data_IF_493721297373
#
_entry.id   IF_493721297373
#
_cell.length_a   1.000
_cell.length_b   1.000
_cell.length_c   1.000
_cell.angle_alpha   90.00
_cell.angle_beta   90.00
_cell.angle_gamma   90.00
#
_symmetry.space_group_name_H-M   'P 1'
#
loop_
_entity.id
_entity.type
_entity.pdbx_description
1 polymer ?
#
# COMPACT_ATOMS: atom_id res chain seq x y z
N UNK A 1 -9.98 -1.36 48.49
CA UNK A 1 -9.75 -2.55 46.83
C UNK A 1 -8.24 -2.93 46.62
N UNK A 2 -8.02 -4.30 47.00
CA UNK A 2 -6.60 -4.32 46.66
C UNK A 2 -5.85 -4.20 45.42
N UNK A 3 -4.84 -3.67 45.14
CA UNK A 3 -3.58 -4.50 44.32
C UNK A 3 -3.60 -5.14 43.48
N UNK A 4 -3.20 -5.05 41.79
CA UNK A 4 -2.67 -5.74 41.18
C UNK A 4 -1.09 -5.40 40.65
N UNK A 5 -0.32 -5.62 41.11
CA UNK A 5 1.47 -5.54 40.84
C UNK A 5 1.45 -6.47 40.72
N UNK A 6 2.34 -7.20 39.47
CA UNK A 6 3.68 -8.64 39.50
C UNK A 6 4.10 -9.38 40.81
N UNK A 7 4.00 -10.48 40.26
CA UNK A 7 5.38 -11.41 40.36
C UNK A 7 4.70 -12.93 40.27
N UNK A 8 5.49 -13.41 38.79
CA UNK A 8 5.44 -14.89 38.58
C UNK A 8 6.36 -15.30 39.20
N UNK A 9 7.28 -16.11 40.40
CA UNK A 9 8.44 -16.28 40.46
C UNK A 9 7.74 -17.68 41.51
N UNK A 10 8.21 -19.15 40.65
CA UNK A 10 8.14 -19.77 41.16
C UNK A 10 7.29 -21.40 42.13
N UNK A 11 7.48 -22.28 41.14
CA UNK A 11 7.09 -23.89 42.31
C UNK A 11 8.36 -24.63 40.99
N UNK A 12 9.03 -24.65 41.43
CA UNK A 12 9.71 -26.20 40.72
C UNK A 12 9.24 -27.58 41.64
N UNK A 13 8.55 -28.61 41.61
CA UNK A 13 8.42 -29.61 41.90
C UNK A 13 8.49 -30.48 41.28
N UNK A 14 9.45 -31.46 42.08
CA UNK A 14 9.67 -32.84 41.38
C UNK A 14 8.99 -33.91 41.87
N UNK A 15 8.44 -34.59 40.55
CA UNK A 15 7.49 -35.53 40.87
C UNK A 15 8.54 -37.06 40.20
N UNK A 16 8.28 -37.95 41.51
CA UNK A 16 8.96 -39.13 41.41
C UNK A 16 9.00 -40.30 40.57
N UNK A 17 9.71 -41.08 39.72
CA UNK A 17 9.39 -41.65 38.98
C UNK A 17 8.94 -43.07 39.38
N UNK A 18 7.49 -43.05 38.59
CA UNK A 18 6.91 -44.49 38.43
C UNK A 18 7.60 -45.63 37.95
N UNK A 19 7.80 -46.99 38.48
CA UNK A 19 8.41 -48.32 38.19
C UNK A 19 7.58 -48.75 36.93
N UNK A 20 7.86 -48.78 35.71
CA UNK A 20 6.97 -49.16 34.42
C UNK A 20 7.44 -50.61 35.23
N UNK A 21 6.63 -52.09 34.44
CA UNK A 21 6.77 -53.37 35.01
C UNK A 21 7.50 -53.77 33.72
N UNK A 22 8.87 -54.78 34.35
CA UNK A 22 9.65 -55.29 33.10
C UNK A 22 8.48 -56.88 32.62
N UNK A 23 8.31 -56.13 31.69
CA UNK A 23 7.53 -57.33 31.01
C UNK A 23 8.47 -58.10 29.97
N UNK A 24 9.02 -59.26 30.42
CA UNK A 24 9.94 -60.29 29.27
C UNK A 24 9.15 -60.36 28.81
N UNK A 25 9.18 -59.77 27.40
CA UNK A 25 9.04 -60.23 25.86
C UNK A 25 10.21 -61.08 25.20
N UNK A 26 10.38 -62.28 24.71
CA UNK A 26 11.37 -62.53 24.17
C UNK A 26 10.90 -62.12 22.71
N UNK A 27 11.95 -61.01 22.14
CA UNK A 27 11.98 -59.77 21.12
C UNK A 27 13.01 -60.95 20.21
N UNK A 28 12.53 -61.97 19.14
CA UNK A 28 13.41 -62.58 17.94
C UNK A 28 13.77 -61.41 17.29
N UNK A 29 15.19 -60.74 17.72
CA UNK A 29 15.52 -59.88 16.87
C UNK A 29 15.47 -60.00 14.94
N UNK A 30 14.27 -60.30 14.73
CA UNK A 30 14.01 -60.03 13.22
C UNK A 30 14.38 -58.23 12.96
N UNK A 31 15.83 -58.80 12.29
CA UNK A 31 16.04 -57.64 11.60
C UNK A 31 14.97 -56.45 11.21
N UNK A 32 15.20 -55.24 10.66
CA UNK A 32 13.95 -54.68 10.27
C UNK A 32 14.45 -55.36 8.75
N UNK A 33 13.76 -55.70 8.11
CA UNK A 33 13.40 -55.73 6.56
C UNK A 33 13.71 -54.51 5.94
N UNK A 34 15.08 -54.12 5.40
CA UNK A 34 15.30 -53.12 4.72
C UNK A 34 14.97 -52.79 3.50
N UNK A 35 13.77 -52.07 3.31
CA UNK A 35 12.94 -52.17 2.03
C UNK A 35 13.98 -51.86 1.33
N UNK A 36 14.26 -52.47 0.24
CA UNK A 36 15.06 -51.94 -0.84
C UNK A 36 14.75 -51.21 -1.25
N UNK A 37 15.22 -49.77 -1.06
CA UNK A 37 15.08 -48.97 -1.52
C UNK A 37 15.35 -48.62 -3.20
N UNK A 38 14.35 -48.85 -3.54
CA UNK A 38 14.42 -48.81 -5.47
C UNK A 38 15.01 -47.48 -5.60
N UNK A 39 16.42 -47.64 -6.29
CA UNK A 39 17.23 -46.70 -6.37
C UNK A 39 16.03 -45.87 -7.44
N UNK A 40 15.82 -46.25 -8.14
CA UNK A 40 14.54 -45.55 -9.21
C UNK A 40 13.68 -44.89 -8.31
N UNK A 41 12.87 -45.17 -7.51
CA UNK A 41 12.16 -44.00 -6.72
C UNK A 41 13.12 -42.72 -5.81
N UNK A 42 14.07 -43.68 -5.27
CA UNK A 42 14.88 -42.14 -4.59
C UNK A 42 15.65 -41.47 -5.37
N UNK A 43 15.68 -41.79 -6.91
CA UNK A 43 16.41 -40.63 -7.62
C UNK A 43 15.33 -40.21 -8.90
N UNK A 44 13.93 -40.31 -9.04
CA UNK A 44 13.15 -39.54 -8.86
C UNK A 44 12.27 -38.66 -7.85
N UNK A 45 12.45 -38.94 -6.55
CA UNK A 45 12.74 -37.75 -5.76
C UNK A 45 13.66 -36.56 -5.62
N UNK A 46 15.04 -37.21 -5.93
CA UNK A 46 16.04 -36.30 -6.22
C UNK A 46 16.01 -35.58 -6.92
N UNK A 47 15.40 -35.56 -8.06
CA UNK A 47 15.26 -35.06 -9.63
C UNK A 47 14.00 -33.63 -8.66
N UNK A 48 12.79 -33.86 -8.00
CA UNK A 48 11.74 -32.94 -7.75
C UNK A 48 12.51 -32.34 -6.40
N UNK A 49 13.23 -32.78 -5.41
CA UNK A 49 13.92 -32.05 -4.68
C UNK A 49 14.88 -30.96 -5.37
N UNK A 50 15.77 -31.20 -6.82
CA UNK A 50 16.42 -30.05 -7.16
C UNK A 50 15.43 -29.51 -7.91
N UNK A 51 14.43 -29.96 -7.99
CA UNK A 51 13.66 -28.80 -9.07
C UNK A 51 13.20 -27.15 -8.21
N UNK A 52 12.94 -28.39 -6.58
CA UNK A 52 11.71 -27.38 -5.82
C UNK A 52 12.85 -26.06 -5.38
N UNK A 53 14.37 -26.87 -5.13
CA UNK A 53 15.41 -25.96 -4.48
C UNK A 53 15.56 -24.78 -5.68
N UNK A 54 15.90 -24.69 -7.16
CA UNK A 54 15.84 -24.30 -7.68
C UNK A 54 14.98 -23.24 -8.03
N UNK A 55 13.90 -23.14 -8.03
CA UNK A 55 12.23 -23.06 -7.50
C UNK A 55 12.47 -21.84 -7.10
N UNK A 56 13.08 -22.36 -5.30
CA UNK A 56 12.69 -21.68 -4.12
C UNK A 56 14.06 -20.76 -3.94
N UNK A 57 15.37 -21.01 -4.96
CA UNK A 57 16.23 -20.04 -4.47
C UNK A 57 16.07 -18.76 -5.58
N UNK A 58 14.94 -19.05 -6.72
CA UNK A 58 14.48 -18.08 -7.41
C UNK A 58 13.32 -17.31 -7.13
N UNK A 59 12.20 -17.78 -6.38
CA UNK A 59 11.42 -17.39 -5.19
C UNK A 59 12.12 -16.09 -4.33
N UNK A 60 13.23 -16.48 -3.87
CA UNK A 60 13.98 -15.85 -3.11
C UNK A 60 14.58 -14.41 -3.54
N UNK A 61 15.33 -14.65 -4.40
CA UNK A 61 15.50 -13.60 -5.56
C UNK A 61 14.59 -12.67 -5.83
N UNK A 62 13.19 -13.13 -6.45
CA UNK A 62 12.01 -12.22 -6.94
C UNK A 62 11.72 -11.26 -5.18
N UNK A 63 12.01 -12.28 -4.37
CA UNK A 63 11.06 -11.51 -3.25
C UNK A 63 12.16 -10.14 -2.61
N UNK A 64 13.66 -10.29 -3.18
CA UNK A 64 14.79 -9.79 -2.61
C UNK A 64 14.51 -8.45 -3.56
N UNK A 65 14.35 -8.70 -4.90
CA UNK A 65 14.06 -7.46 -5.90
C UNK A 65 12.81 -6.71 -5.98
N UNK A 66 11.89 -7.00 -5.82
CA UNK A 66 10.25 -6.84 -4.83
C UNK A 66 10.70 -5.94 -3.69
N UNK A 67 11.16 -5.96 -2.98
CA UNK A 67 11.79 -4.99 -1.67
C UNK A 67 12.36 -4.30 -2.14
N UNK A 68 13.30 -4.11 -3.02
CA UNK A 68 14.27 -2.54 -3.32
C UNK A 68 13.16 -2.08 -4.28
N UNK A 69 11.97 -2.57 -5.10
CA UNK A 69 11.23 -1.64 -5.97
C UNK A 69 10.00 -1.22 -4.64
N UNK A 70 9.54 -2.28 -3.49
CA UNK A 70 8.73 -0.98 -2.84
C UNK A 70 9.74 0.09 -1.93
N UNK A 71 10.32 -0.32 -1.70
CA UNK A 71 11.50 0.24 -0.70
C UNK A 71 11.98 1.86 -1.28
N UNK A 72 12.25 1.84 -2.84
CA UNK A 72 11.72 2.89 -3.49
C UNK A 72 11.05 3.54 -3.87
N UNK A 73 9.90 3.07 -4.66
CA UNK A 73 8.65 3.70 -4.77
C UNK A 73 8.37 4.45 -3.52
N UNK A 74 8.03 4.08 -2.31
CA UNK A 74 7.90 4.70 -1.25
C UNK A 74 8.50 5.92 -0.84
N UNK A 75 9.89 6.04 -1.29
CA UNK A 75 10.99 7.00 -1.43
C UNK A 75 10.39 8.21 -2.22
N UNK A 76 9.66 8.06 -3.31
CA UNK A 76 8.88 8.67 -3.87
C UNK A 76 8.10 9.34 -3.79
N UNK A 77 6.68 8.68 -3.17
CA UNK A 77 5.82 8.57 -2.28
C UNK A 77 6.05 10.00 -1.45
N UNK A 78 7.29 9.65 -0.39
CA UNK A 78 7.57 10.37 0.26
C UNK A 78 8.12 12.20 -0.07
N UNK A 79 8.70 12.02 -0.71
CA UNK A 79 9.14 13.12 -1.72
C UNK A 79 7.73 13.70 -2.16
N UNK A 80 6.67 12.95 -3.25
CA UNK A 80 5.84 14.04 -3.51
C UNK A 80 5.42 14.45 -2.47
N UNK A 81 4.68 13.96 -1.23
CA UNK A 81 4.19 14.74 0.39
C UNK A 81 4.94 15.76 0.67
N UNK A 82 6.21 16.37 -0.06
CA UNK A 82 6.99 17.62 0.25
C UNK A 82 6.52 18.60 -0.76
N UNK A 83 5.57 18.77 -1.23
CA UNK A 83 5.26 19.54 -2.25
C UNK A 83 4.08 20.52 -1.89
N UNK A 84 4.91 21.41 -2.05
CA UNK A 84 4.06 23.11 -1.12
C UNK A 84 3.79 24.04 -2.22
N UNK A 85 3.48 25.22 -2.30
CA UNK A 85 2.81 26.23 -3.57
C UNK A 85 4.62 26.67 -3.89
N UNK A 86 5.27 27.16 -3.62
CA UNK A 86 6.40 27.60 -3.73
C UNK A 86 7.89 26.87 -3.89
N UNK A 87 7.74 25.53 -4.06
CA UNK A 87 9.07 23.99 -4.28
C UNK A 87 8.60 23.11 -5.65
N UNK A 88 6.93 23.34 -5.44
CA UNK A 88 6.58 21.82 -6.17
C UNK A 88 7.28 21.75 -7.58
N UNK A 89 7.27 22.33 -8.53
CA UNK A 89 8.53 22.04 -9.71
C UNK A 89 9.63 21.14 -9.04
N UNK A 90 10.36 21.68 -8.32
CA UNK A 90 11.76 20.94 -7.45
C UNK A 90 11.26 19.56 -7.28
N UNK A 91 10.34 19.46 -6.13
CA UNK A 91 9.84 18.81 -5.80
C UNK A 91 9.32 18.03 -6.23
N UNK A 92 8.50 17.53 -7.44
CA UNK A 92 8.06 16.53 -8.73
C UNK A 92 8.94 16.26 -9.62
N UNK A 93 9.89 17.72 -10.14
CA UNK A 93 10.77 16.98 -10.97
C UNK A 93 12.17 15.89 -10.42
N UNK A 94 12.55 15.96 -8.87
CA UNK A 94 13.21 15.29 -8.03
C UNK A 94 12.05 13.98 -7.99
N UNK A 95 10.97 13.41 -7.38
CA UNK A 95 10.11 13.04 -7.30
C UNK A 95 10.07 11.70 -8.84
N UNK A 96 10.14 12.50 -10.23
CA UNK A 96 10.19 11.66 -11.66
C UNK A 96 11.57 11.41 -11.89
N UNK A 97 12.66 11.67 -11.28
CA UNK A 97 13.71 11.50 -11.16
C UNK A 97 13.71 10.35 -10.32
N UNK A 98 13.82 10.25 -9.27
CA UNK A 98 13.64 9.02 -8.66
C UNK A 98 12.36 7.52 -8.90
N UNK A 99 11.50 8.22 -9.85
CA UNK A 99 10.69 7.12 -10.46
C UNK A 99 11.34 6.91 -11.72
N UNK A 100 11.54 7.28 -12.51
CA UNK A 100 12.56 6.98 -13.61
C UNK A 100 13.53 6.11 -12.91
N UNK A 101 14.42 6.28 -11.56
CA UNK A 101 15.14 5.39 -11.38
C UNK A 101 14.70 3.83 -10.94
N UNK A 102 13.70 4.25 -10.15
CA UNK A 102 13.13 2.87 -10.04
C UNK A 102 12.87 2.23 -10.61
N UNK A 103 12.33 2.78 -12.44
CA UNK A 103 11.63 2.38 -13.31
C UNK A 103 12.96 1.26 -13.91
N UNK A 104 13.97 2.02 -14.23
CA UNK A 104 15.42 1.42 -14.94
C UNK A 104 16.05 0.60 -13.74
N UNK A 105 16.40 0.80 -12.80
CA UNK A 105 17.00 0.00 -11.74
C UNK A 105 16.28 -0.67 -11.19
N UNK A 106 15.37 -0.87 -10.29
CA UNK A 106 14.73 -1.87 -9.63
C UNK A 106 13.76 -2.62 -10.69
N UNK A 107 12.64 -2.01 -10.87
CA UNK A 107 12.12 -2.85 -12.25
C UNK A 107 12.23 -3.30 -13.13
N UNK A 108 13.60 -2.90 -14.02
CA UNK A 108 14.29 -3.69 -14.76
C UNK A 108 15.07 -5.02 -13.65
N UNK A 109 15.28 -4.93 -13.06
CA UNK A 109 15.69 -6.13 -12.20
C UNK A 109 14.89 -7.05 -11.88
N UNK A 110 13.37 -6.96 -11.18
CA UNK A 110 12.37 -7.54 -11.00
C UNK A 110 11.81 -8.13 -12.25
N UNK A 111 11.67 -7.77 -13.56
CA UNK A 111 11.74 -8.24 -15.11
C UNK A 111 12.75 -9.26 -14.90
N UNK A 112 13.89 -9.08 -14.93
CA UNK A 112 14.98 -10.05 -15.49
C UNK A 112 15.05 -11.16 -14.53
N UNK A 113 14.60 -11.49 -13.15
CA UNK A 113 14.57 -12.31 -12.47
C UNK A 113 12.76 -13.31 -12.78
N UNK A 114 12.72 -12.72 -13.61
CA UNK A 114 10.89 -13.21 -13.98
C UNK A 114 10.82 -13.38 -15.38
N UNK A 115 10.93 -15.21 -15.88
CA UNK A 115 10.66 -15.54 -17.34
C UNK A 115 9.62 -16.25 -17.89
N UNK A 116 8.93 -16.53 -18.29
CA UNK A 116 8.37 -17.38 -19.22
C UNK A 116 7.20 -17.71 -18.26
N UNK A 117 6.88 -18.64 -17.74
CA UNK A 117 5.58 -19.10 -16.89
C UNK A 117 5.68 -18.66 -15.56
N UNK A 118 6.90 -17.71 -15.14
CA UNK A 118 7.17 -17.10 -13.59
C UNK A 118 6.17 -15.89 -13.15
N UNK A 119 5.47 -15.72 -13.95
CA UNK A 119 4.74 -14.25 -13.30
C UNK A 119 3.58 -14.64 -12.99
N UNK A 120 2.75 -15.53 -12.96
CA UNK A 120 1.57 -16.44 -12.42
C UNK A 120 1.93 -17.26 -11.15
N UNK A 121 3.62 -18.03 -11.47
CA UNK A 121 3.65 -18.76 -10.36
C UNK A 121 4.57 -17.93 -9.12
N UNK A 122 5.29 -17.10 -9.16
CA UNK A 122 5.57 -16.28 -8.15
C UNK A 122 4.86 -14.80 -8.15
N UNK A 123 3.83 -14.98 -8.74
CA UNK A 123 3.15 -13.30 -8.17
C UNK A 123 2.61 -13.49 -7.00
N UNK A 124 2.83 -13.98 -6.10
CA UNK A 124 2.61 -14.05 -4.51
C UNK A 124 4.26 -13.39 -4.15
N UNK A 125 5.25 -12.98 -5.08
CA UNK A 125 6.33 -12.94 -4.27
C UNK A 125 6.78 -11.23 -4.44
N UNK A 126 6.41 -11.29 -5.53
CA UNK A 126 6.20 -9.27 -6.25
C UNK A 126 4.79 -8.53 -6.57
N UNK A 127 3.48 -9.20 -6.43
CA UNK A 127 2.16 -8.33 -6.40
C UNK A 127 2.70 -6.97 -5.38
N UNK A 128 2.81 -7.11 -4.06
CA UNK A 128 3.06 -6.02 -3.14
C UNK A 128 3.72 -4.60 -3.76
N UNK A 129 5.01 -5.39 -4.35
CA UNK A 129 5.97 -4.53 -4.92
C UNK A 129 5.73 -3.48 -6.27
N UNK A 130 4.81 -4.18 -7.24
CA UNK A 130 4.05 -4.00 -8.24
C UNK A 130 2.91 -3.01 -7.75
N UNK A 131 2.22 -3.38 -6.99
CA UNK A 131 1.05 -2.21 -6.62
C UNK A 131 1.88 -0.66 -5.74
N UNK A 132 2.64 -0.64 -5.08
CA UNK A 132 3.65 0.15 -4.67
C UNK A 132 4.01 0.77 -5.98
N UNK A 133 4.70 0.32 -6.65
CA UNK A 133 5.39 1.22 -7.79
C UNK A 133 3.96 1.40 -8.40
N UNK A 134 2.87 1.43 -8.88
CA UNK A 134 1.53 1.94 -9.36
C UNK A 134 1.10 2.89 -8.95
N UNK A 135 1.19 2.89 -7.60
CA UNK A 135 0.99 3.84 -6.05
C UNK A 135 1.58 4.83 -6.62
N UNK A 136 3.29 4.51 -6.94
CA UNK A 136 4.25 5.97 -6.62
C UNK A 136 4.12 6.46 -7.59
N UNK A 137 4.15 5.67 -9.25
CA UNK A 137 3.79 6.01 -10.34
C UNK A 137 2.42 6.95 -10.82
N UNK A 138 1.43 6.70 -10.52
CA UNK A 138 -0.03 7.36 -10.23
C UNK A 138 -0.27 8.61 -9.69
N UNK A 139 0.32 8.51 -8.29
CA UNK A 139 0.52 9.50 -7.76
C UNK A 139 1.71 10.71 -7.89
N UNK A 140 2.64 10.25 -8.77
CA UNK A 140 3.33 11.53 -9.65
C UNK A 140 3.03 12.28 -10.65
N UNK A 141 2.05 11.28 -11.24
CA UNK A 141 1.31 11.49 -12.37
C UNK A 141 0.14 12.47 -11.47
N UNK A 142 -0.58 12.45 -10.88
CA UNK A 142 -1.53 12.78 -10.20
C UNK A 142 -1.31 13.78 -10.05
N UNK A 143 -0.12 14.28 -9.50
CA UNK A 143 0.56 15.70 -8.83
C UNK A 143 0.70 16.69 -9.73
N UNK A 144 1.49 16.05 -11.16
CA UNK A 144 1.73 17.10 -11.79
C UNK A 144 0.80 17.37 -13.15
N UNK A 145 -0.29 16.95 -13.25
CA UNK A 145 -0.87 16.69 -14.58
C UNK A 145 -2.34 16.69 -14.05
N UNK A 146 -2.95 16.03 -12.79
CA UNK A 146 -4.38 16.12 -12.13
C UNK A 146 -4.99 15.03 -12.98
N UNK A 147 -4.22 14.10 -13.90
CA UNK A 147 -4.42 12.71 -14.33
C UNK A 147 -3.98 11.58 -13.72
N UNK A 148 -4.47 10.06 -13.92
CA UNK A 148 -4.13 9.06 -13.62
C UNK A 148 -3.08 8.41 -15.07
N UNK A 149 -2.21 8.10 -14.54
CA UNK A 149 -1.36 7.19 -15.65
C UNK A 149 -2.06 5.66 -15.79
N UNK A 150 -2.45 5.43 -17.05
CA UNK A 150 -3.75 4.27 -17.44
C UNK A 150 -2.03 3.32 -17.55
N UNK A 151 -3.41 1.90 -17.16
CA UNK A 151 -2.03 0.66 -17.22
C UNK A 151 -1.23 0.54 -18.76
N UNK A 152 -1.84 0.74 -19.61
CA UNK A 152 -1.35 0.65 -20.90
C UNK A 152 -0.33 1.61 -21.00
N UNK A 153 0.30 2.73 -20.66
CA UNK A 153 1.06 3.59 -20.38
C UNK A 153 2.10 2.47 -19.51
N UNK A 154 1.76 2.35 -18.30
CA UNK A 154 2.87 2.22 -17.62
C UNK A 154 3.11 0.60 -18.15
N UNK A 155 2.13 0.30 -18.73
CA UNK A 155 3.12 -1.31 -18.98
C UNK A 155 3.88 -1.19 -20.24
N UNK A 156 3.47 0.09 -21.33
CA UNK A 156 4.52 0.14 -22.50
C UNK A 156 5.72 0.84 -22.18
N UNK A 157 5.74 2.01 -20.67
CA UNK A 157 6.99 1.97 -20.34
C UNK A 157 8.05 1.12 -19.84
N UNK A 158 7.22 -0.23 -18.95
CA UNK A 158 8.18 -1.65 -18.64
C UNK A 158 8.38 -2.56 -19.82
N UNK A 159 7.80 -2.29 -21.41
CA UNK A 159 8.33 -3.32 -22.34
C UNK A 159 9.47 -2.59 -22.89
N UNK A 160 9.47 -1.05 -22.90
CA UNK A 160 10.93 -0.42 -23.02
C UNK A 160 12.08 -1.15 -22.21
N UNK A 161 11.97 -1.59 -21.15
CA UNK A 161 13.31 -1.82 -20.52
C UNK A 161 13.54 -3.43 -20.42
N UNK A 162 12.62 -4.18 -21.86
CA UNK A 162 12.72 -5.34 -21.64
C UNK A 162 13.94 -5.83 -23.17
N UNK A 163 14.90 -6.32 -23.39
CA UNK A 163 15.69 -6.92 -24.43
C UNK A 163 14.71 -7.68 -25.12
N UNK A 164 14.50 -7.43 -26.51
CA UNK A 164 13.90 -8.10 -27.63
C UNK A 164 13.38 -9.23 -27.90
N UNK A 165 14.38 -9.66 -26.80
CA UNK A 165 14.11 -11.57 -26.72
C UNK A 165 13.25 -11.86 -25.22
N UNK A 166 12.85 -11.01 -24.76
CA UNK A 166 12.26 -11.65 -23.24
C UNK A 166 10.93 -10.77 -23.73
N UNK A 167 9.91 -12.03 -22.55
CA UNK A 167 8.95 -11.34 -22.49
C UNK A 167 9.07 -10.25 -21.34
N UNK A 168 8.65 -8.68 -21.94
CA UNK A 168 8.36 -7.96 -20.46
C UNK A 168 7.90 -8.36 -19.21
N UNK A 169 7.47 -8.27 -17.81
CA UNK A 169 6.66 -8.16 -16.92
C UNK A 169 5.68 -7.17 -17.61
N UNK A 170 4.36 -7.74 -17.72
CA UNK A 170 2.59 -7.08 -17.69
C UNK A 170 2.52 -6.60 -16.51
N UNK A 171 2.10 -5.54 -15.82
CA UNK A 171 1.05 -5.31 -14.90
C UNK A 171 0.19 -5.82 -15.27
N UNK A 172 -0.98 -6.53 -14.10
CA UNK A 172 -2.00 -7.39 -14.28
C UNK A 172 -3.17 -6.36 -13.77
N UNK A 173 -4.18 -6.38 -14.37
CA UNK A 173 -5.37 -5.44 -13.99
C UNK A 173 -5.81 -5.20 -12.69
N UNK A 174 -5.46 -6.49 -11.79
CA UNK A 174 -5.86 -6.59 -10.73
C UNK A 174 -5.02 -5.78 -9.46
N UNK A 175 -3.32 -6.12 -10.19
CA UNK A 175 -2.51 -5.03 -9.38
C UNK A 175 -2.51 -3.99 -9.66
N UNK A 176 -2.66 -2.97 -10.60
CA UNK A 176 -2.91 -2.15 -11.15
C UNK A 176 -3.92 -1.51 -10.37
N UNK A 177 -5.26 -2.05 -10.27
CA UNK A 177 -6.62 -1.58 -9.38
C UNK A 177 -6.12 -1.55 -7.64
N UNK A 178 -5.64 -2.90 -7.18
CA UNK A 178 -4.99 -2.52 -6.24
C UNK A 178 -4.06 -1.40 -5.76
N UNK A 179 -2.83 -1.30 -6.68
CA UNK A 179 -2.19 0.08 -6.49
C UNK A 179 -2.95 1.54 -6.64
N UNK A 180 -3.91 1.28 -7.28
CA UNK A 180 -4.87 2.57 -7.85
C UNK A 180 -5.63 3.21 -6.72
N UNK A 181 -6.45 1.54 -5.79
CA UNK A 181 -6.93 1.66 -4.44
C UNK A 181 -6.26 1.75 -3.00
N UNK A 182 -4.41 2.38 -3.32
CA UNK A 182 -3.35 2.33 -2.00
C UNK A 182 -3.66 4.11 -2.31
N UNK A 183 -3.13 4.41 -3.67
CA UNK A 183 -3.35 5.87 -4.36
C UNK A 183 -4.05 6.59 -3.44
N UNK A 184 -5.56 6.12 -3.50
CA UNK A 184 -6.36 7.31 -2.75
C UNK A 184 -6.27 7.63 -1.41
N UNK A 185 -5.40 6.60 -0.48
CA UNK A 185 -5.14 6.73 0.57
C UNK A 185 -3.66 8.11 1.21
N UNK A 186 -3.00 8.23 -0.07
CA UNK A 186 -2.33 9.42 -0.36
C UNK A 186 -2.40 10.47 -0.96
N UNK A 187 -3.63 10.44 -1.57
CA UNK A 187 -4.45 11.43 -1.95
C UNK A 187 -5.36 12.24 -0.99
N UNK A 188 -5.83 11.70 0.06
CA UNK A 188 -6.65 12.12 1.04
C UNK A 188 -5.24 12.76 2.13
N UNK A 189 -3.85 12.03 2.67
CA UNK A 189 -3.06 12.47 3.18
C UNK A 189 -2.33 14.36 2.34
N UNK A 190 -2.97 13.88 1.10
CA UNK A 190 -2.28 15.29 0.24
C UNK A 190 -3.40 16.40 1.00
N UNK A 191 -4.45 15.76 0.38
CA UNK A 191 -5.53 17.16 0.70
C UNK A 191 -5.64 17.22 2.14
N UNK A 192 -5.13 16.99 2.92
CA UNK A 192 -5.60 17.29 4.47
C UNK A 192 -4.57 18.43 4.61
N UNK A 193 -2.71 17.80 4.18
CA UNK A 193 -1.54 19.41 3.78
C UNK A 193 -2.21 20.21 2.98
N UNK A 194 -3.14 19.96 2.23
CA UNK A 194 -3.75 21.43 1.29
C UNK A 194 -4.65 22.12 1.82
N UNK A 195 -5.27 21.58 2.84
CA UNK A 195 -6.58 22.83 3.25
C UNK A 195 -5.29 23.15 4.63
N UNK A 196 -4.30 22.75 5.14
CA UNK A 196 -3.45 23.29 5.97
C UNK A 196 -2.59 24.50 5.31
N UNK A 197 -2.66 24.09 3.79
CA UNK A 197 -2.15 25.46 3.49
C UNK A 197 -3.09 26.13 2.50
N UNK A 198 -4.25 25.91 3.29
CA UNK A 198 -5.23 27.05 2.78
C UNK A 198 -5.53 27.26 1.31
N UNK A 199 -5.33 25.90 0.82
CA UNK A 199 -5.85 25.31 -0.89
C UNK A 199 -7.28 25.00 -0.44
N UNK A 200 -7.96 25.14 0.28
CA UNK A 200 -9.24 24.19 0.53
C UNK A 200 -10.19 23.66 -1.12
N UNK A 201 -10.00 24.69 -2.46
CA UNK A 201 -10.68 24.41 -3.98
C UNK A 201 -9.78 22.91 -4.12
N UNK A 202 -8.55 22.59 -3.70
CA UNK A 202 -7.47 21.82 -4.20
C UNK A 202 -7.76 20.28 -3.38
N UNK A 203 -8.10 20.59 -2.26
CA UNK A 203 -8.18 19.21 -1.01
C UNK A 203 -9.95 18.83 -2.06
N UNK A 204 -11.22 20.05 -2.27
CA UNK A 204 -12.02 19.47 -2.62
C UNK A 204 -12.21 18.99 -4.24
N UNK A 205 -11.48 19.46 -5.32
CA UNK A 205 -10.54 18.63 -6.18
C UNK A 205 -10.11 17.04 -6.18
N UNK A 206 -9.08 16.87 -5.27
CA UNK A 206 -8.77 15.67 -4.86
C UNK A 206 -10.29 14.98 -4.24
N UNK A 207 -10.89 15.61 -3.49
CA UNK A 207 -12.00 14.72 -2.96
C UNK A 207 -13.35 14.38 -3.95
N UNK A 208 -13.39 14.96 -5.04
CA UNK A 208 -14.11 14.59 -5.77
C UNK A 208 -13.17 13.27 -6.62
N UNK A 209 -12.23 13.12 -7.06
CA UNK A 209 -11.37 12.33 -8.04
C UNK A 209 -11.26 11.04 -7.11
N UNK A 210 -11.06 10.78 -5.77
CA UNK A 210 -11.24 9.67 -4.84
C UNK A 210 -12.49 9.37 -4.97
N UNK A 211 -13.86 10.23 -4.74
CA UNK A 211 -15.17 10.26 -4.75
C UNK A 211 -15.64 9.45 -6.01
N UNK A 212 -14.50 9.64 -7.52
CA UNK A 212 -14.74 9.44 -8.38
C UNK A 212 -14.42 7.85 -8.73
N UNK A 213 -12.92 7.37 -8.56
CA UNK A 213 -12.59 6.43 -8.26
C UNK A 213 -13.16 5.20 -7.38
N UNK A 214 -13.64 5.47 -6.11
CA UNK A 214 -14.56 4.80 -4.81
C UNK A 214 -15.76 4.19 -5.61
N UNK A 215 -16.42 5.00 -6.38
CA UNK A 215 -17.89 4.50 -7.13
C UNK A 215 -17.58 3.84 -8.44
N UNK A 216 -16.36 3.85 -9.12
CA UNK A 216 -15.70 2.82 -10.51
C UNK A 216 -15.70 1.19 -9.85
N UNK A 217 -14.55 1.54 -8.67
CA UNK A 217 -14.60 0.18 -8.07
C UNK A 217 -15.54 -0.09 -7.66
N UNK A 218 -16.30 0.43 -6.45
CA UNK A 218 -17.44 -0.34 -6.20
C UNK A 218 -18.46 -1.29 -7.34
N UNK A 219 -18.09 -0.60 -8.37
CA UNK A 219 -18.84 -1.49 -9.25
C UNK A 219 -18.46 -2.66 -9.59
N UNK A 220 -16.98 -2.47 -10.05
CA UNK A 220 -15.89 -3.63 -10.37
C UNK A 220 -16.06 -4.67 -9.36
N UNK A 221 -16.07 -4.04 -8.11
CA UNK A 221 -15.49 -5.15 -7.01
C UNK A 221 -16.40 -6.60 -7.05
N UNK A 222 -17.54 -6.65 -7.14
CA UNK A 222 -18.18 -7.22 -7.10
C UNK A 222 -17.80 -8.74 -8.27
N UNK A 223 -17.53 -8.02 -9.81
CA UNK A 223 -16.80 -8.98 -10.57
C UNK A 223 -15.91 -9.60 -10.82
N UNK A 224 -14.80 -9.41 -9.57
CA UNK A 224 -13.59 -8.90 -9.90
C UNK A 224 -13.33 -10.65 -8.73
N UNK A 225 -12.16 -11.35 -9.52
CA UNK A 225 -11.81 -12.58 -9.04
C UNK A 225 -10.90 -12.36 -7.50
N UNK A 226 -11.70 -13.16 -6.55
CA UNK A 226 -10.93 -12.63 -5.25
C UNK A 226 -10.98 -11.48 -4.75
N UNK A 227 -12.44 -10.90 -4.59
CA UNK A 227 -12.99 -9.64 -4.34
C UNK A 227 -12.35 -8.71 -2.94
N UNK A 228 -12.04 -9.98 -2.19
CA UNK A 228 -11.86 -9.82 -0.39
C UNK A 228 -10.71 -8.88 -0.54
N UNK A 229 -9.92 -8.63 -0.75
CA UNK A 229 -8.44 -7.10 -0.85
C UNK A 229 -9.52 -5.84 -1.06
N UNK A 230 -9.77 -6.60 -2.42
CA UNK A 230 -10.30 -4.77 -2.96
C UNK A 230 -11.71 -4.61 -2.00
N UNK A 231 -12.35 -5.13 -1.21
CA UNK A 231 -13.60 -4.77 -0.33
C UNK A 231 -12.98 -4.28 0.68
N UNK A 232 -11.80 -4.59 1.77
CA UNK A 232 -11.41 -3.74 2.38
C UNK A 232 -10.56 -2.56 1.76
N UNK A 233 -10.02 -2.60 0.80
CA UNK A 233 -9.55 -1.17 0.12
C UNK A 233 -10.61 -0.55 0.14
N UNK A 234 -11.98 -0.45 -0.77
CA UNK A 234 -12.83 0.32 -0.42
C UNK A 234 -13.30 0.50 0.89
N UNK A 235 -13.43 0.17 1.67
CA UNK A 235 -13.80 0.21 2.99
C UNK A 235 -12.92 1.53 3.73
N UNK A 236 -11.72 1.54 3.63
CA UNK A 236 -10.73 2.22 4.09
C UNK A 236 -10.72 3.61 2.78
N UNK A 237 -10.95 3.69 1.80
CA UNK A 237 -11.01 4.35 0.74
C UNK A 237 -12.25 5.33 1.11
N UNK A 238 -13.64 4.67 1.56
CA UNK A 238 -14.59 5.24 2.08
C UNK A 238 -14.50 6.46 3.61
N UNK A 239 -13.62 5.64 3.78
CA UNK A 239 -13.09 6.51 5.40
C UNK A 239 -12.05 7.75 4.74
N UNK A 240 -11.08 7.41 4.01
CA UNK A 240 -10.26 8.86 3.36
C UNK A 240 -11.23 9.88 2.36
N UNK A 241 -12.31 9.66 2.33
CA UNK A 241 -13.10 10.44 1.72
C UNK A 241 -14.21 11.47 2.43
N UNK A 242 -14.45 10.47 3.69
CA UNK A 242 -15.39 11.16 4.72
C UNK A 242 -13.94 11.76 5.40
N UNK A 243 -12.77 11.29 5.79
CA UNK A 243 -11.95 12.63 6.08
C UNK A 243 -11.48 13.85 5.45
N UNK A 244 -11.66 13.48 4.36
CA UNK A 244 -11.60 14.70 3.46
C UNK A 244 -12.83 15.79 3.66
N UNK A 245 -13.98 15.36 3.02
CA UNK A 245 -15.06 16.06 3.30
C UNK A 245 -15.12 16.37 4.91
N UNK A 246 -14.68 16.29 5.55
CA UNK A 246 -15.10 16.83 7.03
C UNK A 246 -14.44 17.64 7.59
N UNK A 247 -13.05 17.58 7.00
CA UNK A 247 -11.68 18.50 6.91
C UNK A 247 -12.10 19.89 6.00
N UNK A 248 -12.80 19.40 5.31
CA UNK A 248 -13.36 21.03 4.37
C UNK A 248 -14.45 21.55 4.67
N UNK A 249 -15.20 20.67 5.66
CA UNK A 249 -16.48 21.42 6.40
C UNK A 249 -16.13 21.93 7.16
N UNK A 250 -15.05 21.55 8.19
CA UNK A 250 -14.57 22.21 9.09
C UNK A 250 -14.45 23.48 8.73
N UNK A 251 -13.38 23.71 8.24
CA UNK A 251 -12.65 24.87 7.73
C UNK A 251 -13.98 25.96 7.11
N UNK A 252 -14.79 25.00 6.30
CA UNK A 252 -16.12 25.98 5.66
C UNK A 252 -16.86 26.86 7.10
N UNK A 253 -16.88 26.04 7.79
CA UNK A 253 -17.62 26.30 9.31
C UNK A 253 -16.98 27.49 9.57
N UNK A 254 -15.57 26.91 9.99
CA UNK A 254 -15.03 28.26 10.79
C UNK A 254 -14.58 29.34 10.11
N UNK A 255 -14.64 28.90 8.69
CA UNK A 255 -14.10 30.12 8.00
C UNK A 255 -15.61 31.55 7.68
N UNK A 256 -16.82 30.90 7.98
CA UNK A 256 -18.07 31.38 7.97
C UNK A 256 -18.49 32.15 9.61
N UNK A 257 -17.66 31.47 10.41
CA UNK A 257 -18.30 32.04 11.72
C UNK A 257 -17.21 33.30 12.22
N UNK A 258 -16.65 33.92 11.71
CA UNK A 258 -15.56 34.91 11.42
C UNK A 258 -16.27 35.69 10.84
N UNK A 259 -17.28 36.24 10.71
CA UNK A 259 -17.86 37.56 10.33
C UNK A 259 -16.88 38.63 10.98
N UNK A 260 -15.92 39.66 10.35
CA UNK A 260 -15.54 40.55 11.06
C UNK A 260 -16.55 41.68 11.90
N UNK A 261 -16.79 41.43 13.36
CA UNK A 261 -17.04 42.60 14.06
C UNK A 261 -16.77 43.61 14.18
N UNK A 262 -16.28 44.89 13.24
CA UNK A 262 -16.10 45.81 13.38
C UNK A 262 -14.36 45.84 13.62
N UNK A 263 -13.75 47.65 13.02
CA UNK A 263 -13.94 48.57 12.88
C UNK A 263 -12.87 49.39 12.08
N UNK A 264 -12.62 50.34 11.60
CA UNK A 264 -12.51 51.89 11.55
C UNK A 264 -12.52 52.68 10.53
N UNK A 265 -12.76 53.65 10.42
CA UNK A 265 -12.78 54.79 9.98
C UNK A 265 -14.18 55.07 8.60
N UNK A 266 -15.26 55.00 8.98
CA UNK A 266 -16.15 55.76 8.53
C UNK A 266 -16.60 57.36 9.47
N UNK A 267 -16.31 58.21 9.93
CA UNK A 267 -16.99 59.41 10.63
C UNK A 267 -17.81 59.90 10.13
N UNK A 268 -19.38 59.75 10.25
CA UNK A 268 -20.25 60.00 9.95
C UNK A 268 -21.59 59.45 10.99
N UNK A 269 -21.54 59.75 12.10
CA UNK A 269 -23.03 59.13 12.30
C UNK A 269 -23.64 60.34 12.92
N UNK A 270 -25.05 60.64 12.22
CA UNK A 270 -25.89 61.95 13.02
C UNK A 270 -26.81 61.26 14.36
N UNK A 271 -26.29 61.95 15.21
CA UNK A 271 -26.86 61.99 16.32
C UNK A 271 -28.43 62.30 16.11
N UNK A 272 -29.48 60.94 15.92
CA UNK A 272 -30.65 60.94 15.80
C UNK A 272 -31.60 60.95 17.36
N UNK A 273 -31.69 62.43 17.55
CA UNK A 273 -31.98 62.46 19.03
C UNK A 273 -33.79 61.83 19.16
N UNK A 274 -34.01 61.20 20.03
CA UNK A 274 -34.72 61.71 21.00
C UNK A 274 -35.91 62.09 20.99
N UNK A 275 -36.95 62.31 20.97
CA UNK A 275 -37.78 63.79 21.95
C UNK A 275 -38.55 62.98 23.18
N UNK A 276 -38.53 63.43 23.69
CA UNK A 276 -38.96 63.31 25.37
C UNK A 276 -40.54 63.70 25.02
N UNK A 277 -41.17 62.50 25.53
CA UNK A 277 -43.04 62.92 25.95
C UNK A 277 -42.79 62.20 27.07
N UNK A 278 -42.94 63.82 28.15
CA UNK A 278 -43.57 63.84 29.03
C UNK A 278 -44.98 63.99 28.92
N UNK A 279 -46.02 63.45 30.14
CA UNK A 279 -47.10 63.60 30.04
C UNK A 279 -48.70 62.44 29.39
#
# INVERSE_FOLDING_TARGET
MQLAASSIARCFRAAKPLRLHQCDVMSSFKKPRMISTNSVMRDEFAKHADYLNEFNDKREKVIKASRDVTINSKKVIFQVHRVRKDNSEEVLSKAEKDLASVTSQYMSKLVEELQGTDFWKLRHAYTFAVQEYVEAATFCRFCREGTILDLKEINTTLHSLGDSHRKPLQISTIDYLLGLADLTGELMRLAISKISEREVEYAKRICRFVQNIYRELTLLAPIMDDSSEMKKKLEVMLQSVTKIENACFNVHVRGSEFIPLLGENDDQFPYMGLPYLDS
#
